data_IF_076146777493
#
_entry.id   IF_076146777493
#
_cell.length_a   1.000
_cell.length_b   1.000
_cell.length_c   1.000
_cell.angle_alpha   90.00
_cell.angle_beta   90.00
_cell.angle_gamma   90.00
#
_symmetry.space_group_name_H-M   'P 1'
#
loop_
_entity.id
_entity.type
_entity.pdbx_description
1 polymer ?
#
# COMPACT_ATOMS: atom_id res chain seq x y z
N UNK A 1 -12.20 -20.56 -3.76
CA UNK A 1 -11.83 -19.80 -4.36
C UNK A 1 -12.37 -19.95 -5.78
N UNK A 2 -13.00 -18.49 -5.82
CA UNK A 2 -13.53 -18.39 -7.33
C UNK A 2 -12.47 -18.13 -7.74
N UNK A 3 -12.33 -17.89 -9.35
CA UNK A 3 -11.58 -17.43 -10.21
C UNK A 3 -11.39 -15.94 -10.28
N UNK A 4 -13.12 -14.96 -9.48
CA UNK A 4 -12.70 -13.84 -9.39
C UNK A 4 -12.06 -13.18 -7.96
N UNK A 5 -12.41 -13.96 -7.05
CA UNK A 5 -11.50 -13.86 -6.06
C UNK A 5 -9.84 -13.89 -5.72
N UNK A 6 -9.37 -14.84 -6.80
CA UNK A 6 -7.96 -14.79 -6.89
C UNK A 6 -7.09 -13.83 -7.46
N UNK A 7 -8.31 -13.06 -8.85
CA UNK A 7 -8.04 -12.46 -9.51
C UNK A 7 -7.83 -10.80 -8.85
N UNK A 8 -8.72 -10.82 -7.87
CA UNK A 8 -8.93 -9.46 -7.08
C UNK A 8 -8.11 -9.54 -6.25
N UNK A 9 -7.52 -10.60 -5.31
CA UNK A 9 -6.08 -10.66 -4.22
C UNK A 9 -5.18 -10.69 -5.01
N UNK A 10 -4.96 -10.96 -6.65
CA UNK A 10 -3.51 -10.49 -7.15
C UNK A 10 -3.89 -9.10 -7.53
N UNK A 11 -4.33 -8.28 -7.93
CA UNK A 11 -4.73 -6.98 -8.60
C UNK A 11 -4.33 -6.47 -7.13
N UNK A 12 -4.89 -6.43 -5.87
CA UNK A 12 -4.32 -5.71 -5.06
C UNK A 12 -3.32 -6.00 -4.24
N UNK A 13 -2.51 -7.33 -4.60
CA UNK A 13 -1.09 -7.57 -4.63
C UNK A 13 -0.24 -6.58 -5.26
N UNK A 14 -0.59 -6.51 -6.42
CA UNK A 14 0.00 -5.97 -7.40
C UNK A 14 0.35 -4.35 -7.20
N UNK A 15 -0.83 -4.08 -7.15
CA UNK A 15 -1.18 -2.49 -6.81
C UNK A 15 -0.21 -1.48 -5.36
N UNK A 16 -0.27 -2.93 -4.43
CA UNK A 16 0.44 -2.91 -3.16
C UNK A 16 2.14 -2.56 -3.42
N UNK A 17 2.66 -3.49 -4.27
CA UNK A 17 4.12 -3.22 -5.05
C UNK A 17 4.58 -2.55 -5.57
N UNK A 18 3.37 -1.71 -6.50
CA UNK A 18 3.88 -1.09 -7.46
C UNK A 18 3.45 0.47 -6.76
N UNK A 19 2.86 0.22 -5.87
CA UNK A 19 2.38 1.67 -4.79
C UNK A 19 3.72 2.39 -4.13
N UNK A 20 4.15 1.21 -3.38
CA UNK A 20 5.17 1.16 -2.51
C UNK A 20 6.92 1.53 -3.28
N UNK A 21 6.96 0.98 -4.85
CA UNK A 21 7.83 1.58 -5.54
C UNK A 21 8.09 3.21 -6.02
N UNK A 22 6.73 3.46 -6.33
CA UNK A 22 6.16 4.50 -6.57
C UNK A 22 6.64 5.86 -5.15
N UNK A 23 6.51 5.55 -4.36
CA UNK A 23 6.50 6.19 -3.14
C UNK A 23 7.39 6.15 -2.77
N UNK A 24 8.65 5.30 -3.06
CA UNK A 24 10.43 5.13 -2.72
C UNK A 24 10.88 6.25 -3.75
N UNK A 25 10.07 5.88 -4.85
CA UNK A 25 10.84 6.82 -6.11
C UNK A 25 10.10 8.50 -5.91
N UNK A 26 9.28 8.69 -5.56
CA UNK A 26 9.06 10.60 -4.95
C UNK A 26 9.30 10.61 -4.23
N UNK A 27 9.93 9.73 -2.76
CA UNK A 27 10.53 9.79 -1.77
C UNK A 27 12.55 10.47 -2.07
N UNK A 28 12.84 9.11 -3.05
CA UNK A 28 14.29 9.65 -3.43
C UNK A 28 14.30 10.85 -4.66
N UNK A 29 13.30 11.58 -5.48
CA UNK A 29 13.65 12.42 -6.34
C UNK A 29 13.27 13.85 -5.37
N UNK A 30 12.23 13.83 -4.27
CA UNK A 30 12.26 14.98 -3.47
C UNK A 30 13.71 15.17 -2.98
N UNK A 31 14.84 13.75 -2.25
CA UNK A 31 15.69 14.01 -1.34
C UNK A 31 17.10 14.41 -2.20
N UNK A 32 16.88 13.93 -3.67
CA UNK A 32 17.60 14.61 -5.08
C UNK A 32 17.19 16.09 -5.34
N UNK A 33 16.13 16.70 -4.86
CA UNK A 33 15.79 17.37 -5.89
C UNK A 33 16.12 18.99 -4.78
N UNK A 34 16.26 18.06 -2.80
CA UNK A 34 16.64 18.93 -1.99
C UNK A 34 18.60 19.31 -1.85
N UNK A 35 18.64 17.95 -2.14
CA UNK A 35 20.21 17.90 -2.79
C UNK A 35 20.79 18.79 -3.45
N UNK A 36 20.44 18.87 -4.71
CA UNK A 36 20.64 19.64 -6.25
C UNK A 36 20.70 21.13 -5.38
N UNK A 37 19.83 21.74 -4.49
CA UNK A 37 19.81 23.10 -4.19
C UNK A 37 20.85 23.19 -2.64
N UNK A 38 21.76 22.21 -2.58
CA UNK A 38 22.84 22.11 -1.37
C UNK A 38 21.94 22.74 0.25
N UNK A 39 20.76 22.73 0.03
CA UNK A 39 19.58 22.95 1.43
C UNK A 39 19.72 21.52 1.86
N UNK A 40 20.72 20.68 1.93
CA UNK A 40 20.05 19.82 2.34
C UNK A 40 20.37 19.85 4.32
N UNK A 41 19.48 20.18 4.94
CA UNK A 41 19.69 20.21 6.32
C UNK A 41 19.43 19.33 6.86
N UNK A 42 19.88 18.39 7.63
CA UNK A 42 19.62 16.89 8.17
C UNK A 42 18.44 16.81 8.71
N UNK A 43 17.64 17.78 9.37
CA UNK A 43 16.43 17.99 9.45
C UNK A 43 15.15 17.47 8.10
N UNK A 44 15.45 18.17 6.83
CA UNK A 44 14.91 18.03 5.81
C UNK A 44 14.74 17.11 5.60
N UNK A 45 16.02 16.17 5.40
CA UNK A 45 16.14 14.36 5.01
C UNK A 45 15.25 13.85 5.90
N UNK A 46 15.17 14.41 7.64
CA UNK A 46 14.07 13.14 8.08
C UNK A 46 12.78 13.46 7.86
N UNK A 47 12.64 14.94 7.61
CA UNK A 47 11.05 15.05 7.14
C UNK A 47 10.65 13.94 5.99
N UNK A 48 11.69 14.04 4.91
CA UNK A 48 10.99 13.95 3.42
C UNK A 48 11.19 12.10 3.82
N UNK A 49 12.68 11.61 4.42
CA UNK A 49 12.08 10.13 4.48
C UNK A 49 11.14 9.35 6.00
N UNK A 50 10.97 10.19 6.87
CA UNK A 50 10.20 9.96 7.97
C UNK A 50 8.51 10.24 6.95
N UNK A 51 8.46 11.31 6.35
CA UNK A 51 6.88 11.25 5.23
C UNK A 51 6.73 10.24 4.75
N UNK A 52 7.44 10.02 3.72
CA UNK A 52 7.99 8.77 3.20
C UNK A 52 7.44 7.07 3.48
N UNK A 53 8.52 7.15 4.53
CA UNK A 53 8.01 5.68 5.37
C UNK A 53 6.26 6.14 5.78
N UNK A 54 5.83 7.19 6.33
CA UNK A 54 4.27 7.54 7.12
C UNK A 54 3.86 6.58 6.13
N UNK A 55 3.60 7.24 4.53
CA UNK A 55 3.01 7.20 3.47
C UNK A 55 2.89 5.82 2.69
N UNK A 56 4.26 4.67 2.97
CA UNK A 56 4.10 3.35 2.84
C UNK A 56 3.68 2.52 3.69
N UNK A 57 3.21 3.06 4.76
CA UNK A 57 3.24 1.90 6.12
C UNK A 57 1.47 2.15 5.74
N UNK A 58 0.66 3.80 5.40
CA UNK A 58 -0.30 3.70 4.95
C UNK A 58 -0.62 2.91 4.12
N UNK A 59 -0.15 3.16 2.91
CA UNK A 59 -0.55 2.73 1.67
C UNK A 59 -0.44 0.71 1.66
N UNK A 60 0.19 0.72 2.67
CA UNK A 60 0.39 -1.01 2.46
C UNK A 60 -0.93 -1.38 3.82
N UNK A 61 -1.11 -1.02 4.57
CA UNK A 61 -2.23 -1.10 5.72
C UNK A 61 -3.61 -1.38 4.50
N UNK A 62 -3.70 -0.60 3.31
CA UNK A 62 -4.92 -0.49 2.47
C UNK A 62 -5.16 -1.73 1.86
N UNK A 63 -4.54 -2.61 1.09
CA UNK A 63 -4.49 -3.99 1.37
C UNK A 63 -4.80 -5.01 2.29
N UNK A 64 -4.57 -5.04 2.79
CA UNK A 64 -4.46 -5.54 4.46
C UNK A 64 -5.55 -5.60 4.55
N UNK A 65 -6.59 -4.55 5.29
CA UNK A 65 -7.81 -3.85 5.43
C UNK A 65 -8.95 -4.43 4.85
N UNK A 66 -8.89 -4.35 3.16
CA UNK A 66 -9.61 -4.67 2.22
C UNK A 66 -9.69 -6.36 2.42
N UNK A 67 -8.39 -6.94 3.01
CA UNK A 67 -8.57 -8.44 2.45
C UNK A 67 -9.21 -8.82 3.76
N UNK A 68 -9.02 -8.31 5.26
CA UNK A 68 -9.83 -8.78 6.52
C UNK A 68 -11.53 -8.29 6.64
N UNK A 69 -11.75 -6.96 6.08
CA UNK A 69 -13.32 -6.76 5.21
C UNK A 69 -13.62 -7.79 4.84
N UNK A 70 -13.29 -8.32 3.77
CA UNK A 70 -13.53 -9.77 2.87
C UNK A 70 -13.84 -11.24 3.46
N UNK A 71 -12.69 -11.00 4.44
CA UNK A 71 -12.47 -12.30 5.44
C UNK A 71 -14.18 -12.31 6.47
N UNK A 72 -14.29 -11.40 6.70
CA UNK A 72 -15.57 -10.61 7.63
C UNK A 72 -16.62 -11.15 6.83
N UNK A 73 -16.85 -10.31 5.38
CA UNK A 73 -18.39 -10.31 5.11
C UNK A 73 -18.69 -12.27 5.00
N UNK A 74 -17.24 -12.70 4.56
CA UNK A 74 -17.70 -14.33 3.98
C UNK A 74 -18.18 -14.75 5.09
N UNK A 75 -17.78 -14.53 6.74
CA UNK A 75 -18.82 -15.05 8.13
C UNK A 75 -20.21 -14.42 7.94
N UNK A 76 -20.34 -13.50 7.40
CA UNK A 76 -21.95 -12.92 7.36
C UNK A 76 -23.20 -13.63 5.99
N UNK A 77 -22.17 -13.56 4.99
CA UNK A 77 -23.06 -14.19 3.83
C UNK A 77 -21.89 -15.34 3.42
N UNK A 78 -22.54 -16.61 3.42
CA UNK A 78 -21.67 -17.44 3.91
C UNK A 78 -21.92 -18.17 1.67
N UNK A 79 -20.63 -17.74 0.99
CA UNK A 79 -20.84 -18.27 -0.27
C UNK A 79 -21.02 -20.05 -1.18
N UNK A 80 -20.33 -20.44 0.47
CA UNK A 80 -21.18 -22.09 0.49
C UNK A 80 -22.89 -21.80 0.54
N UNK A 81 -23.61 -22.22 -0.26
CA UNK A 81 -24.70 -22.36 -0.80
C UNK A 81 -25.52 -22.96 0.52
N UNK A 82 -26.08 -22.32 1.34
CA UNK A 82 -27.44 -22.94 1.69
C UNK A 82 -28.62 -23.60 1.19
N UNK A 83 -28.76 -24.06 0.18
CA UNK A 83 -29.42 -24.95 -0.31
C UNK A 83 -29.34 -26.04 -0.71
N UNK A 84 -29.47 -26.75 0.40
CA UNK A 84 -29.76 -28.44 0.27
C UNK A 84 -31.12 -28.53 0.78
#
# INVERSE_FOLDING_TARGET
MTSLESTLQSVLLEFRTLGMVLIAMIAMALLISEGAKSKLSPGKILTVVGSGILAAGLFWVLPTIISYVQSDAEVVVPSSGLFR
#
